data_IF_064941369481
#
_entry.id   IF_064941369481
#
_cell.length_a   1.000
_cell.length_b   1.000
_cell.length_c   1.000
_cell.angle_alpha   90.00
_cell.angle_beta   90.00
_cell.angle_gamma   90.00
#
_symmetry.space_group_name_H-M   'P 1'
#
loop_
_entity.id
_entity.type
_entity.pdbx_description
1 polymer ?
#
# COMPACT_ATOMS: atom_id res chain seq x y z
N UNK A 1 -22.24 -4.60 9.32
CA UNK A 1 -21.08 -3.74 9.06
C UNK A 1 -19.37 -4.35 8.69
N UNK A 2 -18.87 -4.36 7.76
CA UNK A 2 -17.83 -4.67 6.80
C UNK A 2 -16.79 -3.87 8.17
N UNK A 3 -15.72 -3.86 8.82
CA UNK A 3 -14.93 -3.37 9.31
C UNK A 3 -13.56 -3.14 8.65
N UNK A 4 -13.59 -1.70 7.97
CA UNK A 4 -12.89 -1.37 6.97
C UNK A 4 -11.10 -1.89 7.69
N UNK A 5 -10.19 -2.33 6.72
CA UNK A 5 -8.62 -2.57 7.21
C UNK A 5 -8.08 -0.97 6.78
N UNK A 6 -7.74 -0.65 7.77
CA UNK A 6 -6.43 0.69 7.51
C UNK A 6 -5.37 0.19 7.81
N UNK A 7 -4.41 0.80 6.72
CA UNK A 7 -2.78 0.75 6.72
C UNK A 7 -2.52 1.94 6.73
N UNK A 8 -1.39 2.32 6.80
CA UNK A 8 -0.19 3.18 7.03
C UNK A 8 0.80 2.58 5.81
N UNK A 9 0.95 3.23 5.02
CA UNK A 9 2.04 2.10 4.15
C UNK A 9 3.28 3.30 3.97
N UNK A 10 4.70 2.88 4.00
CA UNK A 10 5.80 3.37 3.85
C UNK A 10 6.24 2.93 1.97
N UNK A 11 6.63 3.20 1.28
CA UNK A 11 6.67 2.86 -0.08
C UNK A 11 8.35 3.74 -0.80
N UNK A 12 8.98 3.00 -1.64
CA UNK A 12 10.38 3.45 -2.10
C UNK A 12 9.70 3.29 -4.00
N UNK A 13 10.47 4.52 -4.99
CA UNK A 13 10.60 4.22 -6.05
C UNK A 13 11.68 4.95 -6.50
N UNK A 14 11.72 4.67 -7.49
CA UNK A 14 13.33 5.30 -8.17
C UNK A 14 14.16 6.13 -8.00
N UNK A 15 12.76 6.80 -8.14
CA UNK A 15 13.45 8.84 -7.84
C UNK A 15 13.05 8.94 -6.27
N UNK A 16 12.59 8.34 -5.03
CA UNK A 16 12.61 8.83 -3.93
C UNK A 16 11.32 7.51 -2.74
N UNK A 17 11.05 8.33 -1.96
CA UNK A 17 10.03 7.48 -1.37
C UNK A 17 8.83 8.55 -0.76
N UNK A 18 7.63 7.59 -0.34
CA UNK A 18 6.66 8.19 0.35
C UNK A 18 5.94 7.75 1.14
N UNK A 19 5.01 8.06 1.84
CA UNK A 19 3.80 7.46 2.79
C UNK A 19 2.54 7.52 2.06
N UNK A 20 1.22 6.42 2.64
CA UNK A 20 0.08 6.46 2.25
C UNK A 20 -0.45 6.00 3.21
N UNK A 21 -1.54 6.64 3.55
CA UNK A 21 -2.86 5.50 4.52
C UNK A 21 -3.94 4.96 3.58
N UNK A 22 -3.99 3.76 3.67
CA UNK A 22 -5.17 2.82 2.55
C UNK A 22 -6.08 2.46 3.64
N UNK A 23 -7.44 2.42 2.69
CA UNK A 23 -8.25 1.52 3.68
C UNK A 23 -8.73 0.40 2.05
N UNK A 24 -8.60 -0.58 3.09
CA UNK A 24 -9.10 -2.00 2.43
C UNK A 24 -10.25 -2.69 2.93
N UNK A 25 -10.96 -3.31 2.03
CA UNK A 25 -12.44 -3.95 2.80
C UNK A 25 -11.64 -5.67 3.28
N UNK A 26 -10.72 -5.78 3.03
CA UNK A 26 -10.49 -7.31 3.46
C UNK A 26 -8.84 -7.09 3.69
N UNK A 27 -8.52 -7.94 4.89
CA UNK A 27 -7.23 -7.46 5.15
C UNK A 27 -5.92 -8.08 4.55
N UNK A 28 -4.57 -7.63 4.50
CA UNK A 28 -3.49 -7.72 3.85
C UNK A 28 -3.36 -9.15 4.46
N UNK A 29 -3.16 -10.42 3.52
CA UNK A 29 -3.20 -11.79 4.60
C UNK A 29 -2.10 -12.59 3.24
N UNK A 30 -1.21 -11.96 2.24
CA UNK A 30 -0.18 -12.43 1.21
C UNK A 30 0.74 -11.26 0.25
N UNK A 31 1.64 -12.07 -0.06
CA UNK A 31 2.60 -10.84 -0.95
C UNK A 31 1.52 -10.44 -1.68
N UNK A 32 0.84 -11.30 -3.00
CA UNK A 32 -0.05 -10.82 -3.72
C UNK A 32 -0.77 -9.66 -3.67
N UNK A 33 -1.34 -9.48 -2.03
CA UNK A 33 -1.97 -8.41 -1.99
C UNK A 33 -1.22 -7.01 -1.84
N UNK A 34 0.65 -7.90 -1.37
CA UNK A 34 1.08 -6.18 -1.46
C UNK A 34 1.68 -5.64 -2.32
N UNK A 35 1.26 -6.79 -3.70
CA UNK A 35 1.65 -6.82 -5.35
C UNK A 35 0.83 -5.55 -5.69
N UNK A 36 -0.28 -5.84 -5.14
CA UNK A 36 -1.57 -5.37 -5.61
C UNK A 36 -1.11 -3.69 -5.50
N UNK A 37 -1.40 -3.73 -4.05
CA UNK A 37 -1.09 -2.56 -3.56
C UNK A 37 0.14 -1.77 -4.37
N UNK A 38 1.50 -2.01 -4.37
CA UNK A 38 2.69 -1.66 -4.96
C UNK A 38 1.94 -1.14 -6.34
N UNK A 39 1.29 -2.30 -7.21
CA UNK A 39 0.63 -1.32 -8.84
C UNK A 39 -0.13 -0.86 -8.51
N UNK A 40 -1.40 -0.57 -7.39
CA UNK A 40 -2.21 0.60 -7.32
C UNK A 40 -1.72 2.22 -6.84
N UNK A 41 -0.32 1.87 -6.33
CA UNK A 41 0.15 3.58 -5.73
C UNK A 41 1.30 3.59 -6.60
N UNK A 42 1.36 2.52 -7.66
CA UNK A 42 2.35 3.21 -9.13
C UNK A 42 1.34 3.85 -10.31
N UNK A 43 0.11 3.53 -10.48
CA UNK A 43 -0.58 4.00 -11.24
C UNK A 43 -1.39 5.23 -10.58
N UNK A 44 -1.73 5.02 -9.34
CA UNK A 44 -2.18 6.45 -8.94
C UNK A 44 -1.52 7.70 -8.61
N UNK A 45 0.17 7.79 -8.30
CA UNK A 45 0.82 8.62 -8.42
C UNK A 45 1.79 8.78 -9.71
N UNK A 46 1.53 7.76 -10.61
CA UNK A 46 2.00 7.72 -11.91
C UNK A 46 3.69 7.72 -11.58
N UNK A 47 4.26 6.60 -10.80
CA UNK A 47 5.49 6.37 -10.62
C UNK A 47 6.19 5.35 -11.16
N UNK A 48 6.56 5.39 -12.43
CA UNK A 48 6.88 4.26 -13.14
C UNK A 48 6.68 3.26 -12.79
N UNK A 49 7.50 2.33 -12.83
CA UNK A 49 7.11 0.14 -13.33
C UNK A 49 7.88 -0.30 -11.79
N UNK A 50 8.62 0.57 -10.67
CA UNK A 50 9.04 -0.03 -9.68
C UNK A 50 8.22 0.94 -8.33
N UNK A 51 7.12 0.24 -7.85
CA UNK A 51 7.11 0.54 -6.15
C UNK A 51 7.25 -0.46 -5.76
N UNK A 52 7.86 -0.42 -4.53
CA UNK A 52 8.04 -1.14 -3.76
C UNK A 52 7.93 -1.20 -1.98
N UNK A 53 6.89 -1.97 -1.30
CA UNK A 53 6.47 -1.45 -0.07
C UNK A 53 7.41 -2.02 0.50
N UNK A 54 8.12 -0.79 1.59
CA UNK A 54 9.27 -0.99 2.23
C UNK A 54 8.66 -1.71 4.04
N UNK A 55 7.12 -1.07 4.05
CA UNK A 55 6.44 -1.63 4.99
C UNK A 55 5.25 -1.51 5.20
N UNK A 56 4.27 -1.87 5.91
CA UNK A 56 2.82 -1.65 5.79
C UNK A 56 2.46 -1.61 8.20
N UNK A 57 1.89 -0.69 8.79
CA UNK A 57 1.19 -1.09 9.60
C UNK A 57 -0.44 -0.60 9.51
N UNK A 58 -1.12 -2.04 10.23
CA UNK A 58 -2.50 -1.86 10.11
C UNK A 58 -2.88 -0.54 11.66
N UNK A 59 -3.68 0.55 10.85
CA UNK A 59 -3.98 1.10 12.02
C UNK A 59 -5.37 0.49 13.02
N UNK A 60 -5.11 0.79 14.23
CA UNK A 60 -6.43 0.42 14.68
C UNK A 60 -7.22 1.12 14.48
N UNK A 61 -8.77 1.23 14.59
CA UNK A 61 -9.99 2.39 14.73
C UNK A 61 -10.09 2.35 16.31
#
# INVERSE_FOLDING_TARGET
MSAAYKYFISYLYEDGGGNVDITLEEPIQSIDDIRGIEKAISDEFNLGDSVTIQNFIKLNN
#
